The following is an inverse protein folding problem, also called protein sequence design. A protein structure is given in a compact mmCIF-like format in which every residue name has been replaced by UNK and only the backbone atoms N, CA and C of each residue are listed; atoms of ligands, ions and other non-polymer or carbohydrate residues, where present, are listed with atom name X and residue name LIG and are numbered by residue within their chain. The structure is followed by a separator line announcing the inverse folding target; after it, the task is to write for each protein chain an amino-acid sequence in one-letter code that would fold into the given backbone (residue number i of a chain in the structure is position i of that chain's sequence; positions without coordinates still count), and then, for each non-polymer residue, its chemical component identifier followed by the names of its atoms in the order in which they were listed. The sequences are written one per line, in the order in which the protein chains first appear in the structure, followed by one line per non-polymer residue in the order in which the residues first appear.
data_IF_386218969508
#
_entry.id   IF_386218969508
#
_cell.length_a   1.000
_cell.length_b   1.000
_cell.length_c   1.000
_cell.angle_alpha   90.00
_cell.angle_beta   90.00
_cell.angle_gamma   90.00
#
_symmetry.space_group_name_H-M   'P 1'
#
loop_
_entity.id
_entity.type
_entity.pdbx_description
1 polymer ?
#
# COMPACT_ATOMS: atom_id res chain seq x y z
N UNK A 1 -13.92 -15.60 29.57
CA UNK A 1 -12.57 -15.27 28.40
C UNK A 1 -12.43 -16.42 27.44
N UNK A 2 -13.13 -16.35 26.44
CA UNK A 2 -12.99 -17.18 25.07
C UNK A 2 -11.23 -17.09 24.38
N UNK A 3 -10.80 -18.27 24.78
CA UNK A 3 -9.41 -18.25 24.11
C UNK A 3 -9.67 -18.32 22.67
N UNK A 4 -9.00 -17.29 22.51
CA UNK A 4 -9.03 -17.35 20.25
C UNK A 4 -8.13 -18.19 19.94
N UNK A 5 -8.24 -19.11 19.55
CA UNK A 5 -7.41 -20.04 19.32
C UNK A 5 -6.95 -19.37 17.82
N UNK A 6 -5.35 -18.89 17.40
CA UNK A 6 -5.01 -18.70 16.44
C UNK A 6 -4.15 -19.67 16.00
N UNK A 7 -5.34 -20.94 15.17
CA UNK A 7 -4.49 -21.86 14.37
C UNK A 7 -4.85 -21.58 13.15
N UNK A 8 -4.22 -21.30 12.11
CA UNK A 8 -3.46 -21.36 10.66
C UNK A 8 -2.27 -20.21 10.39
N UNK A 9 -1.51 -20.06 10.96
CA UNK A 9 0.04 -19.98 10.62
C UNK A 9 0.64 -20.99 10.36
N UNK A 10 1.08 -21.68 9.31
CA UNK A 10 1.44 -21.97 8.85
C UNK A 10 3.27 -21.60 8.26
N UNK A 11 3.92 -21.50 9.34
CA UNK A 11 5.17 -22.11 9.09
C UNK A 11 6.80 -21.19 8.14
N UNK A 12 6.93 -20.48 8.64
CA UNK A 12 8.23 -19.81 8.66
C UNK A 12 8.54 -18.54 9.47
N UNK A 13 7.90 -17.84 10.52
CA UNK A 13 8.84 -17.22 11.24
C UNK A 13 8.29 -17.70 13.12
N UNK A 14 9.29 -18.81 13.57
CA UNK A 14 9.09 -19.39 14.74
C UNK A 14 9.26 -18.11 15.81
N UNK A 15 9.24 -17.34 15.79
CA UNK A 15 9.15 -15.93 17.05
C UNK A 15 8.35 -15.35 17.14
N UNK A 16 7.19 -16.26 18.02
CA UNK A 16 6.34 -15.55 18.78
C UNK A 16 6.98 -14.30 19.51
N UNK A 17 6.60 -13.12 19.19
CA UNK A 17 7.27 -11.97 20.01
C UNK A 17 6.93 -12.29 21.49
N UNK A 18 8.07 -12.15 22.34
CA UNK A 18 8.34 -12.44 23.72
C UNK A 18 6.76 -11.42 24.40
N UNK A 19 6.26 -11.99 25.11
CA UNK A 19 5.01 -11.73 26.11
C UNK A 19 5.44 -10.92 26.80
N UNK A 20 6.55 -9.98 26.77
CA UNK A 20 7.39 -9.37 27.79
C UNK A 20 8.19 -8.50 27.85
N UNK A 21 8.72 -7.51 27.77
CA UNK A 21 9.04 -6.20 27.84
C UNK A 21 8.28 -4.84 27.03
N UNK A 22 9.44 -3.76 27.06
CA UNK A 22 8.58 -2.45 26.97
C UNK A 22 8.09 -2.42 25.54
N UNK A 23 8.18 -3.28 24.40
CA UNK A 23 7.23 -3.55 23.06
C UNK A 23 5.87 -4.03 22.84
N UNK A 24 5.70 -5.48 24.11
CA UNK A 24 4.78 -5.74 24.50
C UNK A 24 4.08 -5.39 25.46
N UNK A 25 4.23 -4.66 26.73
CA UNK A 25 3.65 -3.42 27.35
C UNK A 25 3.17 -2.21 26.55
N UNK A 26 3.58 -2.00 25.67
CA UNK A 26 3.12 -0.55 24.48
C UNK A 26 1.91 -1.42 23.92
N UNK A 27 1.65 -2.74 23.22
CA UNK A 27 1.22 -2.99 22.48
C UNK A 27 -0.08 -3.21 23.52
N UNK A 28 0.24 -3.42 24.87
CA UNK A 28 -1.09 -4.06 25.92
C UNK A 28 -1.66 -2.70 25.74
N UNK A 29 -0.81 -1.46 26.33
CA UNK A 29 -1.68 0.05 26.86
C UNK A 29 -2.29 0.65 25.72
N UNK A 30 -1.86 0.35 24.22
CA UNK A 30 -2.17 0.49 23.14
C UNK A 30 -3.76 0.10 22.64
N UNK A 31 -3.60 -1.25 23.07
CA UNK A 31 -4.88 -1.94 22.76
C UNK A 31 -5.99 -1.67 24.07
N UNK A 32 -5.85 -1.90 25.35
CA UNK A 32 -6.07 -1.36 26.27
C UNK A 32 -6.93 0.35 26.22
N UNK A 33 -5.94 0.75 25.67
CA UNK A 33 -6.43 2.38 25.62
C UNK A 33 -7.44 2.43 24.47
N UNK A 34 -6.98 1.57 23.26
CA UNK A 34 -8.21 1.49 22.36
C UNK A 34 -9.64 0.78 22.62
N UNK A 35 -9.89 -0.24 23.70
CA UNK A 35 -10.91 -0.38 24.00
C UNK A 35 -11.68 0.72 25.09
N UNK A 36 -10.55 1.61 25.70
CA UNK A 36 -11.55 2.75 26.45
C UNK A 36 -11.49 4.05 25.67
N UNK A 37 -11.34 3.48 24.32
CA UNK A 37 -11.88 5.14 23.68
C UNK A 37 -13.57 4.62 23.49
N UNK A 38 -14.22 6.20 22.77
CA UNK A 38 -15.70 6.22 22.79
C UNK A 38 -15.82 5.27 21.16
N UNK A 39 -14.67 4.61 20.54
CA UNK A 39 -14.88 4.26 18.91
C UNK A 39 -13.57 4.57 18.65
N UNK A 40 -13.71 3.87 17.36
CA UNK A 40 -12.42 3.52 16.44
C UNK A 40 -12.56 4.68 14.94
N UNK A 41 -11.77 5.36 14.35
CA UNK A 41 -11.81 6.17 13.44
C UNK A 41 -11.22 5.22 12.08
N UNK A 42 -11.71 4.31 11.19
CA UNK A 42 -11.07 4.11 10.26
C UNK A 42 -10.53 4.64 9.24
N UNK A 43 -9.56 4.84 8.81
CA UNK A 43 -9.69 4.95 7.02
C UNK A 43 -9.82 3.72 6.11
N UNK A 44 -10.82 3.75 6.23
CA UNK A 44 -11.16 2.27 5.01
C UNK A 44 -13.06 2.88 4.92
N UNK A 45 -13.78 1.83 4.01
CA UNK A 45 -14.90 2.21 3.61
C UNK A 45 -15.66 0.65 3.47
N UNK A 46 -16.76 1.15 3.97
CA UNK A 46 -17.84 0.13 4.05
C UNK A 46 -17.90 -0.96 2.61
N UNK A 47 -17.71 -0.44 1.26
CA UNK A 47 -17.45 -1.29 0.56
C UNK A 47 -16.20 -2.20 -0.18
N UNK A 48 -15.46 -2.04 0.97
CA UNK A 48 -13.89 -2.52 0.73
C UNK A 48 -13.92 -3.86 1.93
N UNK A 49 -13.89 -3.40 3.06
CA UNK A 49 -14.35 -4.67 4.25
C UNK A 49 -15.27 -4.77 5.30
N UNK A 50 -16.90 -4.56 4.94
CA UNK A 50 -18.03 -4.95 5.42
C UNK A 50 -17.68 -5.82 5.94
N UNK A 51 -17.56 -7.51 5.74
CA UNK A 51 -17.20 -8.31 6.34
C UNK A 51 -16.88 -8.28 7.26
N UNK A 52 -15.44 -7.44 7.90
CA UNK A 52 -14.45 -6.85 9.15
C UNK A 52 -15.42 -6.51 9.82
N UNK A 53 -15.50 -4.84 9.41
CA UNK A 53 -16.32 -4.21 10.41
C UNK A 53 -17.68 -4.34 10.86
N UNK A 54 -18.41 -4.87 10.20
CA UNK A 54 -19.83 -5.91 10.38
C UNK A 54 -19.00 -7.08 11.97
N UNK A 55 -18.11 -7.48 11.33
CA UNK A 55 -18.00 -8.70 12.43
C UNK A 55 -17.40 -7.90 13.67
N UNK A 56 -16.67 -6.83 13.64
CA UNK A 56 -16.01 -6.02 14.49
C UNK A 56 -17.43 -5.38 15.72
N UNK A 57 -18.01 -5.03 14.95
CA UNK A 57 -19.23 -3.91 15.46
C UNK A 57 -20.29 -4.60 16.17
N UNK A 58 -20.27 -5.92 15.75
CA UNK A 58 -21.33 -6.88 16.39
C UNK A 58 -20.41 -7.73 17.27
N UNK A 59 -19.48 -7.86 17.44
CA UNK A 59 -18.56 -9.10 18.58
C UNK A 59 -17.96 -8.16 19.67
N UNK A 60 -17.26 -6.98 19.18
CA UNK A 60 -17.00 -5.74 19.97
C UNK A 60 -17.56 -4.50 20.70
N UNK A 61 -17.95 -4.45 21.77
CA UNK A 61 -18.26 -3.26 22.34
C UNK A 61 -17.71 -1.91 21.85
N UNK A 62 -16.13 -1.80 21.20
CA UNK A 62 -16.07 -0.39 20.46
C UNK A 62 -16.67 -0.43 19.20
N UNK A 63 -17.23 0.16 19.15
CA UNK A 63 -17.90 0.39 17.29
C UNK A 63 -16.53 1.00 16.66
N UNK A 64 -16.21 0.84 15.60
CA UNK A 64 -15.59 1.43 14.01
C UNK A 64 -16.03 1.88 13.37
N UNK A 65 -16.04 2.87 13.10
CA UNK A 65 -16.63 3.96 11.76
C UNK A 65 -15.41 4.29 10.77
N UNK A 66 -15.73 3.38 9.66
CA UNK A 66 -15.01 3.31 8.42
C UNK A 66 -15.58 5.05 7.93
N UNK A 67 -14.38 5.85 7.66
CA UNK A 67 -14.64 6.99 6.99
C UNK A 67 -13.78 7.74 5.79
N UNK A 68 -13.20 6.66 5.59
CA UNK A 68 -11.73 6.84 4.26
C UNK A 68 -12.74 6.46 3.00
N UNK A 69 -12.27 6.45 2.19
CA UNK A 69 -10.56 6.79 1.59
C UNK A 69 -10.06 8.32 1.88
N UNK A 70 -9.35 8.75 2.89
CA UNK A 70 -9.13 10.14 3.67
C UNK A 70 -8.29 10.49 2.73
N UNK A 71 -7.42 10.20 1.44
CA UNK A 71 -6.48 10.20 0.55
C UNK A 71 -7.14 10.96 -0.31
N UNK A 72 -8.85 10.75 -0.60
CA UNK A 72 -9.65 11.74 -1.40
C UNK A 72 -10.00 13.29 -0.65
N UNK A 73 -10.12 12.98 0.31
CA UNK A 73 -10.40 14.25 1.12
C UNK A 73 -9.47 15.65 1.61
N UNK A 74 -7.98 14.98 0.87
CA UNK A 74 -6.69 16.17 1.05
C UNK A 74 -7.42 16.57 0.05
N UNK A 75 -7.07 18.36 -0.36
CA UNK A 75 -6.66 18.81 -1.36
C UNK A 75 -4.98 18.31 -2.17
N UNK A 76 -5.26 18.93 -3.25
CA UNK A 76 -3.92 18.39 -4.20
C UNK A 76 -2.59 19.67 -3.17
N UNK A 77 -1.32 19.48 -2.40
CA UNK A 77 -0.68 20.29 -2.43
C UNK A 77 -0.60 21.11 -3.68
N UNK A 78 -0.79 22.88 -3.10
CA UNK A 78 -0.52 23.67 -4.44
C UNK A 78 0.32 24.33 -5.15
N UNK A 79 1.64 23.17 -4.72
CA UNK A 79 3.22 23.64 -5.17
C UNK A 79 3.89 22.53 -5.35
N UNK A 80 4.13 22.16 -6.74
CA UNK A 80 4.34 21.34 -7.68
C UNK A 80 5.96 21.90 -7.67
N UNK A 81 6.84 20.94 -7.07
CA UNK A 81 8.31 21.04 -6.93
C UNK A 81 8.89 21.06 -8.27
N UNK A 82 10.06 21.50 -8.61
CA UNK A 82 10.77 21.14 -9.80
C UNK A 82 10.56 19.75 -10.07
N UNK A 83 11.16 18.56 -9.52
CA UNK A 83 11.13 17.31 -9.29
C UNK A 83 9.80 16.89 -10.16
N UNK A 84 8.90 17.35 -9.29
CA UNK A 84 7.32 17.00 -9.49
C UNK A 84 6.88 17.26 -11.21
N UNK A 85 7.28 18.19 -11.78
CA UNK A 85 7.42 18.97 -13.42
C UNK A 85 7.97 17.74 -14.30
N UNK A 86 9.20 17.27 -13.56
CA UNK A 86 10.15 16.65 -14.64
C UNK A 86 9.59 15.23 -14.58
N UNK A 87 8.98 14.99 -13.33
CA UNK A 87 8.35 13.43 -13.61
C UNK A 87 7.06 13.85 -14.28
N UNK A 88 6.09 14.85 -14.43
CA UNK A 88 5.08 14.62 -15.33
C UNK A 88 5.56 14.80 -16.25
N UNK A 89 6.30 15.61 -16.85
CA UNK A 89 6.80 15.36 -18.59
C UNK A 89 7.08 14.37 -18.75
N UNK A 90 7.99 13.09 -18.30
CA UNK A 90 8.56 11.98 -18.47
C UNK A 90 7.28 11.19 -18.33
N UNK A 91 6.48 11.24 -17.60
CA UNK A 91 5.38 10.53 -17.66
C UNK A 91 4.26 10.68 -18.80
N UNK A 92 4.40 11.86 -19.52
CA UNK A 92 3.63 12.50 -20.19
C UNK A 92 3.79 11.63 -21.58
N UNK A 93 5.48 11.97 -21.68
CA UNK A 93 6.41 11.19 -22.86
C UNK A 93 5.54 9.61 -22.87
N UNK A 94 5.61 8.90 -21.84
CA UNK A 94 5.61 7.62 -22.01
C UNK A 94 4.15 7.72 -21.83
N UNK A 95 2.96 7.97 -21.56
CA UNK A 95 1.91 8.50 -22.21
C UNK A 95 1.54 8.03 -24.07
N UNK A 96 2.74 9.38 -24.16
CA UNK A 96 2.65 9.71 -25.91
C UNK A 96 2.75 8.35 -26.75
N UNK A 97 4.21 7.57 -26.30
CA UNK A 97 4.47 6.06 -26.52
C UNK A 97 3.70 5.33 -26.29
N UNK A 98 2.40 5.21 -25.92
CA UNK A 98 1.81 3.86 -25.05
C UNK A 98 2.38 3.11 -24.31
N UNK A 99 3.22 3.32 -23.82
CA UNK A 99 4.42 2.58 -22.48
C UNK A 99 3.58 2.92 -21.53
N UNK A 100 2.85 1.58 -21.00
CA UNK A 100 3.23 1.85 -19.57
C UNK A 100 4.04 1.37 -18.23
N UNK A 101 3.45 2.41 -17.48
CA UNK A 101 4.98 2.73 -16.28
C UNK A 101 4.55 1.98 -15.56
N UNK A 102 5.70 0.96 -14.88
CA UNK A 102 5.15 0.79 -13.65
C UNK A 102 5.56 1.79 -12.34
N UNK A 103 4.65 2.09 -11.45
CA UNK A 103 5.21 2.97 -10.28
C UNK A 103 6.24 2.38 -8.99
N UNK A 104 6.98 2.25 -8.40
CA UNK A 104 7.96 1.75 -7.40
C UNK A 104 8.30 2.57 -6.22
N UNK A 105 7.81 2.31 -5.19
CA UNK A 105 7.67 3.11 -3.85
C UNK A 105 7.88 2.27 -2.67
N UNK A 106 8.73 2.35 -1.73
CA UNK A 106 8.57 1.22 -0.33
C UNK A 106 8.01 2.52 0.81
N UNK A 107 7.57 3.81 0.48
CA UNK A 107 7.17 4.39 1.61
C UNK A 107 8.58 5.27 2.39
N UNK A 108 8.45 5.82 3.34
CA UNK A 108 9.41 6.93 4.16
C UNK A 108 10.51 6.06 4.93
N UNK A 109 10.13 4.94 5.57
CA UNK A 109 9.88 4.16 6.44
C UNK A 109 11.24 2.99 6.20
N UNK A 110 10.73 2.49 4.69
CA UNK A 110 11.47 1.41 4.28
C UNK A 110 13.41 1.85 4.69
N UNK A 111 13.77 0.45 5.04
CA UNK A 111 15.58 0.82 4.87
C UNK A 111 15.64 -0.44 4.29
N UNK A 112 15.96 -0.44 2.80
CA UNK A 112 16.55 -1.57 1.84
C UNK A 112 18.01 -1.80 1.68
N UNK A 113 18.04 -3.15 2.56
CA UNK A 113 19.42 -3.55 2.25
C UNK A 113 19.91 -3.50 0.96
N UNK A 114 21.09 -2.51 1.14
CA UNK A 114 21.97 -2.95 -0.74
C UNK A 114 21.74 -4.01 -1.60
N UNK A 115 21.99 -5.08 -0.63
CA UNK A 115 21.49 -6.55 -2.25
C UNK A 115 20.37 -6.37 -2.20
N UNK A 116 18.84 -6.05 -1.71
CA UNK A 116 17.75 -6.04 -1.73
C UNK A 116 17.27 -5.00 -2.61
N UNK A 117 18.09 -3.75 -2.70
CA UNK A 117 18.44 -2.58 -4.02
C UNK A 117 18.40 -2.89 -5.03
N UNK A 118 19.80 -4.31 -5.30
CA UNK A 118 20.34 -4.49 -6.47
C UNK A 118 19.14 -5.38 -7.24
N UNK A 119 18.79 -6.23 -6.18
CA UNK A 119 18.20 -7.73 -6.69
C UNK A 119 16.50 -6.71 -7.66
N UNK A 120 15.90 -5.34 -7.12
CA UNK A 120 15.20 -4.49 -7.92
C UNK A 120 15.34 -4.36 -8.78
N UNK A 121 16.60 -3.96 -8.56
CA UNK A 121 17.34 -2.49 -9.92
C UNK A 121 17.41 -3.60 -11.42
N UNK A 122 17.67 -5.15 -10.73
CA UNK A 122 18.29 -6.05 -12.08
C UNK A 122 17.31 -6.66 -12.26
N UNK A 123 16.41 -6.69 -11.27
CA UNK A 123 14.82 -7.27 -11.98
C UNK A 123 14.12 -6.15 -12.75
N UNK A 124 13.70 -5.20 -12.37
CA UNK A 124 13.39 -3.85 -13.08
C UNK A 124 13.90 -3.95 -14.44
N UNK A 125 14.84 -3.69 -14.61
CA UNK A 125 16.06 -3.65 -16.06
C UNK A 125 15.72 -4.60 -17.02
N UNK A 126 15.86 -5.86 -16.66
CA UNK A 126 16.02 -6.93 -17.10
C UNK A 126 14.04 -7.00 -17.61
N UNK A 127 13.05 -6.39 -16.85
CA UNK A 127 11.94 -6.85 -17.32
C UNK A 127 11.06 -6.27 -18.35
N UNK A 128 11.99 -5.36 -19.10
CA UNK A 128 11.34 -4.76 -20.31
C UNK A 128 10.29 -3.31 -20.34
N UNK A 129 9.73 -3.30 -18.70
CA UNK A 129 8.70 -2.37 -18.22
C UNK A 129 9.33 -0.95 -18.34
N UNK A 130 8.81 -0.10 -18.82
CA UNK A 130 9.02 1.36 -18.50
C UNK A 130 8.41 1.79 -16.63
N UNK A 131 9.67 2.27 -15.98
CA UNK A 131 9.76 2.44 -14.26
C UNK A 131 10.04 3.76 -14.06
N UNK A 132 8.70 4.19 -12.78
CA UNK A 132 9.42 5.66 -12.17
C UNK A 132 9.67 5.10 -10.79
N UNK A 133 10.88 4.41 -10.22
CA UNK A 133 11.61 4.35 -9.11
C UNK A 133 11.98 6.03 -8.09
N UNK A 134 11.05 5.37 -7.01
CA UNK A 134 11.18 6.45 -5.86
C UNK A 134 12.11 6.08 -4.65
N UNK A 135 13.66 6.12 -4.67
CA UNK A 135 14.49 5.52 -3.89
C UNK A 135 14.47 6.17 -2.51
N UNK A 136 14.36 5.66 -1.34
CA UNK A 136 14.73 6.47 -0.05
C UNK A 136 15.59 5.61 0.64
N UNK A 137 16.99 5.86 0.46
CA UNK A 137 17.78 4.67 0.85
C UNK A 137 19.39 5.06 1.39
N UNK A 138 20.19 4.97 2.68
CA UNK A 138 21.22 5.27 2.98
C UNK A 138 22.15 4.87 1.78
N UNK A 139 21.99 3.70 1.30
CA UNK A 139 22.67 2.99 0.32
C UNK A 139 22.92 3.45 -1.25
N UNK A 140 21.70 4.54 -1.35
CA UNK A 140 21.60 5.44 -2.63
C UNK A 140 21.97 6.60 -2.59
N UNK A 141 23.23 7.35 -3.76
CA UNK A 141 23.64 8.36 -3.78
C UNK A 141 23.02 8.61 -5.05
N UNK A 142 22.62 9.77 -5.81
CA UNK A 142 22.60 10.14 -7.06
C UNK A 142 23.65 9.85 -7.95
N UNK A 143 24.65 10.31 -7.71
CA UNK A 143 25.96 10.77 -8.35
C UNK A 143 26.64 9.25 -8.60
N UNK A 144 26.27 7.85 -8.13
CA UNK A 144 26.66 6.78 -8.32
C UNK A 144 26.15 5.31 -8.52
N UNK A 145 24.79 5.63 -8.38
CA UNK A 145 24.28 4.31 -8.33
C UNK A 145 22.85 4.03 -9.42
N UNK A 146 22.98 3.26 -10.25
CA UNK A 146 22.22 3.42 -11.66
C UNK A 146 22.15 4.41 -12.38
N UNK A 147 23.39 5.51 -12.54
CA UNK A 147 23.42 5.97 -13.76
C UNK A 147 23.91 5.64 -15.29
N UNK A 148 22.94 5.55 -16.26
CA UNK A 148 22.76 5.38 -17.42
C UNK A 148 22.06 3.76 -17.32
N UNK A 149 22.02 2.92 -16.63
CA UNK A 149 21.89 1.60 -16.54
C UNK A 149 20.63 1.13 -16.96
N UNK A 150 19.84 2.06 -16.92
CA UNK A 150 17.92 1.51 -17.11
C UNK A 150 18.02 2.34 -18.57
N UNK A 151 18.48 3.27 -19.42
CA UNK A 151 18.43 4.48 -20.49
C UNK A 151 17.13 5.22 -19.95
N UNK A 152 16.25 4.95 -21.45
CA UNK A 152 15.19 5.77 -21.13
C UNK A 152 13.99 5.11 -20.74
N UNK A 153 14.07 3.84 -20.01
CA UNK A 153 13.01 2.98 -19.67
C UNK A 153 12.49 3.51 -18.17
N UNK A 154 14.01 3.70 -17.60
CA UNK A 154 13.84 3.66 -16.04
C UNK A 154 14.33 5.31 -15.46
N UNK A 155 13.15 6.17 -14.84
CA UNK A 155 13.64 7.11 -14.66
C UNK A 155 13.70 7.02 -13.07
N UNK A 156 14.93 7.08 -12.53
CA UNK A 156 14.77 6.76 -10.53
C UNK A 156 15.05 8.52 -10.03
N UNK A 157 14.68 8.39 -8.99
CA UNK A 157 14.13 9.85 -8.08
C UNK A 157 14.14 9.57 -6.76
N UNK A 158 14.99 10.71 -5.85
CA UNK A 158 15.44 10.55 -4.59
C UNK A 158 14.40 11.50 -3.67
N UNK A 159 14.69 11.42 -2.82
CA UNK A 159 13.63 12.15 -1.82
C UNK A 159 12.19 11.93 -1.97
N UNK A 160 10.89 12.89 -1.93
CA UNK A 160 9.70 13.36 -1.34
C UNK A 160 9.26 13.74 -3.02
N UNK A 161 7.66 12.56 -3.68
CA UNK A 161 7.50 13.28 -4.42
C UNK A 161 5.77 13.15 -4.51
N UNK A 162 4.82 13.52 -4.86
CA UNK A 162 3.77 13.59 -5.07
C UNK A 162 2.83 12.34 -5.46
N UNK A 163 3.17 11.44 -4.83
CA UNK A 163 2.84 9.67 -4.67
C UNK A 163 1.32 9.71 -5.44
N UNK A 164 0.35 10.97 -5.02
CA UNK A 164 -0.93 10.65 -5.43
C UNK A 164 -1.22 11.16 -7.12
N UNK A 165 -0.84 12.32 -7.07
CA UNK A 165 -0.33 12.54 -8.63
C UNK A 165 0.24 11.45 -9.86
N UNK A 166 1.29 10.85 -8.89
CA UNK A 166 2.26 9.89 -9.79
C UNK A 166 0.91 8.81 -10.23
N UNK A 167 0.08 8.56 -9.25
CA UNK A 167 -0.62 6.97 -9.43
C UNK A 167 -1.85 7.44 -10.01
N UNK A 168 -2.37 8.97 -9.75
CA UNK A 168 -3.64 9.47 -11.07
C UNK A 168 -2.85 9.93 -12.49
N UNK A 169 -1.37 9.61 -12.39
CA UNK A 169 -1.10 9.82 -14.22
C UNK A 169 -1.61 8.35 -15.12
N UNK A 170 -1.90 8.77 -16.25
CA UNK A 170 -2.86 7.82 -17.08
C UNK A 170 -2.17 6.74 -17.71
N UNK A 171 -0.48 7.26 -17.79
CA UNK A 171 0.57 5.95 -17.89
C UNK A 171 1.10 5.37 -16.93
N UNK A 172 0.88 5.35 -15.66
CA UNK A 172 1.17 4.35 -14.82
C UNK A 172 -0.11 3.82 -14.55
N UNK A 173 0.49 2.12 -15.04
CA UNK A 173 -0.88 0.63 -14.78
C UNK A 173 0.04 -0.17 -13.90
N UNK A 174 0.73 0.00 -12.87
CA UNK A 174 1.20 -0.87 -11.79
C UNK A 174 1.98 0.17 -10.77
N UNK A 175 1.89 -0.51 -9.93
CA UNK A 175 2.91 -0.04 -8.31
C UNK A 175 3.26 -0.98 -7.31
N UNK A 176 4.41 -0.88 -7.52
CA UNK A 176 5.40 -1.81 -6.79
C UNK A 176 5.61 -1.08 -5.37
N UNK A 177 4.96 -1.73 -4.51
CA UNK A 177 4.93 -1.10 -3.30
C UNK A 177 5.06 -1.86 -1.83
N UNK A 178 5.40 -1.57 -0.85
CA UNK A 178 5.63 -2.02 0.26
C UNK A 178 4.61 -2.16 0.67
N UNK A 179 3.20 -1.81 0.44
CA UNK A 179 2.12 -2.14 0.73
C UNK A 179 1.78 -1.61 2.20
N UNK A 180 1.81 -0.52 2.71
CA UNK A 180 1.47 0.24 3.97
C UNK A 180 0.09 0.65 3.24
N UNK A 181 -0.62 1.12 4.65
CA UNK A 181 -2.83 1.03 4.51
C UNK A 181 -2.71 2.03 3.49
N UNK A 182 -1.75 3.86 3.60
CA UNK A 182 -2.15 4.83 3.17
C UNK A 182 -1.74 4.57 1.53
N UNK A 183 -0.98 4.33 0.97
CA UNK A 183 0.11 3.45 -0.45
C UNK A 183 -1.59 2.62 -0.89
N UNK A 184 -1.83 1.73 -0.31
CA UNK A 184 -2.82 0.44 -0.59
C UNK A 184 -4.10 1.58 -0.72
N UNK A 185 -4.54 2.31 -0.08
CA UNK A 185 -5.89 3.37 -0.31
C UNK A 185 -5.44 4.15 -1.81
N UNK A 186 -4.52 4.81 -1.69
CA UNK A 186 -4.17 5.77 -3.34
C UNK A 186 -4.42 4.80 -4.24
N UNK A 187 -3.97 3.59 -3.95
CA UNK A 187 -3.53 2.72 -5.44
C UNK A 187 -5.11 2.60 -5.81
N UNK A 188 -5.65 1.76 -4.09
CA UNK A 188 -7.64 1.73 -4.89
C UNK A 188 -8.15 2.80 -5.69
N UNK A 189 -7.80 4.32 -4.82
CA UNK A 189 -8.61 5.80 -5.48
C UNK A 189 -8.59 5.82 -6.59
N UNK A 190 -7.07 5.82 -6.89
CA UNK A 190 -6.37 6.01 -8.72
C UNK A 190 -6.92 4.63 -9.59
N UNK A 191 -7.02 3.39 -9.09
CA UNK A 191 -7.42 2.50 -10.01
C UNK A 191 -6.21 1.48 -10.61
N UNK A 192 -5.27 1.82 -9.60
CA UNK A 192 -3.77 1.29 -10.06
C UNK A 192 -3.45 -0.50 -9.48
N UNK A 193 -3.12 -1.39 -9.87
CA UNK A 193 -3.44 -2.67 -9.49
C UNK A 193 -1.68 -2.99 -8.94
N UNK A 194 -1.74 -3.53 -7.83
CA UNK A 194 -0.60 -3.17 -6.94
C UNK A 194 0.30 -4.18 -7.01
N UNK A 195 1.71 -4.59 -7.14
CA UNK A 195 2.89 -5.98 -6.84
C UNK A 195 3.12 -5.26 -5.47
N UNK A 196 2.79 -6.23 -4.62
CA UNK A 196 3.10 -6.17 -3.15
C UNK A 196 4.88 -6.95 -3.09
N UNK A 197 5.11 -6.15 -1.88
CA UNK A 197 6.18 -6.36 -1.45
C UNK A 197 6.52 -6.05 -0.06
N UNK A 198 6.31 -6.49 0.81
CA UNK A 198 5.73 -5.91 2.50
C UNK A 198 7.05 -6.08 2.87
N UNK A 199 7.01 -5.39 3.61
CA UNK A 199 8.60 -5.02 4.60
C UNK A 199 8.59 -5.29 6.47
N UNK A 200 7.59 -4.43 6.41
CA UNK A 200 7.33 -4.38 7.72
C UNK A 200 5.53 -4.14 8.16
N UNK A 201 5.77 -4.00 10.05
CA UNK A 201 4.82 -3.78 11.17
C UNK A 201 3.08 -4.45 9.96
N UNK A 202 1.95 -3.95 9.88
CA UNK A 202 0.97 -5.04 9.33
C UNK A 202 1.02 -5.21 7.63
N UNK A 203 2.24 -4.40 6.84
CA UNK A 203 2.19 -4.67 5.53
C UNK A 203 2.03 -5.84 4.89
N UNK A 204 2.61 -7.01 5.93
CA UNK A 204 1.98 -8.63 5.18
C UNK A 204 0.71 -8.76 5.36
N UNK A 205 0.05 -8.61 6.36
CA UNK A 205 -1.66 -8.56 6.28
C UNK A 205 -2.44 -7.34 5.37
N UNK A 206 -1.62 -6.66 5.14
CA UNK A 206 -2.56 -5.55 3.94
C UNK A 206 -2.18 -6.35 2.77
N UNK A 207 -0.75 -6.66 2.43
CA UNK A 207 -0.24 -7.46 1.25
C UNK A 207 -1.52 -8.89 0.57
N UNK A 208 -1.49 -9.42 1.56
CA UNK A 208 -2.34 -10.43 1.80
C UNK A 208 -3.53 -10.31 1.73
N UNK A 209 -4.26 -8.83 2.24
CA UNK A 209 -5.75 -8.69 1.93
C UNK A 209 -5.87 -7.81 0.07
N UNK A 210 -4.60 -7.29 -0.41
CA UNK A 210 -4.38 -7.01 -1.33
C UNK A 210 -4.32 -7.81 -2.48
N UNK A 211 -4.23 -9.07 -2.44
CA UNK A 211 -3.78 -10.20 -3.21
C UNK A 211 -5.03 -11.01 -3.20
N UNK A 212 -4.97 -11.74 -1.80
CA UNK A 212 -5.83 -12.80 -1.84
C UNK A 212 -7.62 -12.15 -1.60
N UNK A 213 -7.77 -11.37 -1.09
CA UNK A 213 -9.31 -11.08 -0.66
C UNK A 213 -9.74 -9.72 -1.74
N UNK A 214 -9.19 -8.92 -2.49
CA UNK A 214 -9.89 -7.89 -3.26
C UNK A 214 -9.26 -8.39 -4.47
N UNK A 215 -8.20 -8.92 -4.58
CA UNK A 215 -7.76 -9.66 -5.82
C UNK A 215 -7.12 -8.09 -6.93
N UNK A 216 -6.27 -7.25 -6.53
CA UNK A 216 -6.25 -6.01 -6.93
C UNK A 216 -4.66 -6.16 -7.03
N UNK A 217 -3.73 -7.39 -7.29
CA UNK A 217 -2.18 -7.43 -7.04
C UNK A 217 -1.85 -8.37 -7.32
N UNK A 218 -0.08 -8.51 -7.12
CA UNK A 218 0.26 -10.08 -7.88
C UNK A 218 1.51 -9.70 -6.10
N UNK A 219 1.93 -10.78 -6.03
CA UNK A 219 2.57 -10.91 -4.80
C UNK A 219 4.08 -10.91 -5.16
N UNK A 220 4.89 -10.48 -4.14
CA UNK A 220 6.43 -10.90 -4.54
C UNK A 220 6.97 -11.12 -3.45
N UNK A 221 7.48 -12.41 -3.05
CA UNK A 221 8.23 -12.56 -2.03
C UNK A 221 9.25 -13.61 -1.70
N UNK A 222 10.61 -13.32 -1.04
CA UNK A 222 11.65 -14.09 -0.84
C UNK A 222 10.52 -15.97 -0.76
N UNK A 223 11.78 -16.29 -1.78
CA UNK A 223 11.54 -17.73 -1.69
C UNK A 223 12.06 -18.61 -0.61
N UNK A 224 11.60 -19.33 0.40
CA UNK A 224 12.39 -20.59 1.26
C UNK A 224 13.66 -21.12 0.58
N UNK A 225 13.45 -21.55 -0.64
CA UNK A 225 14.58 -22.21 -1.13
C UNK A 225 15.56 -21.40 -1.74
N UNK A 226 15.72 -20.38 -1.66
CA UNK A 226 16.45 -19.28 -2.35
C UNK A 226 17.92 -19.32 -1.62
N UNK A 227 18.95 -20.37 -2.13
CA UNK A 227 20.04 -20.56 -1.26
C UNK A 227 20.92 -19.46 -0.45
N UNK A 228 21.28 -19.78 0.62
CA UNK A 228 22.11 -19.48 1.82
C UNK A 228 22.46 -17.91 1.18
N UNK A 229 22.81 -17.51 0.53
CA UNK A 229 23.68 -16.30 -0.30
C UNK A 229 22.22 -15.32 -0.51
N UNK A 230 20.67 -15.71 -0.65
CA UNK A 230 19.57 -15.30 -0.85
C UNK A 230 18.54 -14.98 0.18
N UNK A 231 18.84 -15.70 1.49
CA UNK A 231 18.02 -16.36 2.37
C UNK A 231 17.32 -15.18 2.76
N UNK A 232 16.27 -14.76 2.72
CA UNK A 232 15.31 -13.35 2.75
C UNK A 232 14.93 -12.30 1.74
N UNK A 233 15.89 -12.51 1.09
CA UNK A 233 15.82 -11.56 -0.45
C UNK A 233 14.59 -12.14 -1.31
N UNK A 234 14.10 -10.75 -2.05
CA UNK A 234 13.43 -11.26 -3.18
C UNK A 234 14.42 -11.55 -4.39
N UNK A 235 14.34 -12.05 -5.01
CA UNK A 235 15.21 -12.23 -6.25
C UNK A 235 15.24 -11.33 -7.42
N UNK A 236 15.84 -10.82 -8.44
CA UNK A 236 16.00 -9.60 -9.49
C UNK A 236 14.60 -11.06 -10.82
N UNK A 237 14.97 -12.55 -10.57
CA UNK A 237 14.20 -13.16 -11.53
C UNK A 237 12.84 -13.03 -10.98
N UNK A 238 12.31 -12.61 -9.74
CA UNK A 238 11.31 -13.07 -9.40
C UNK A 238 10.35 -11.51 -10.10
N UNK A 239 11.14 -10.42 -9.31
CA UNK A 239 10.58 -9.01 -9.70
C UNK A 239 10.79 -8.86 -11.16
N UNK A 240 11.28 -9.35 -12.26
CA UNK A 240 11.56 -9.07 -13.85
C UNK A 240 10.52 -9.87 -13.69
N UNK A 241 9.67 -11.34 -13.40
CA UNK A 241 9.20 -11.93 -14.36
C UNK A 241 7.58 -11.09 -13.59
N UNK A 242 7.18 -10.82 -12.57
CA UNK A 242 6.20 -10.25 -12.03
C UNK A 242 5.94 -9.10 -12.23
N UNK A 243 6.90 -8.18 -12.04
CA UNK A 243 6.61 -6.87 -12.79
C UNK A 243 6.28 -6.99 -14.52
N UNK A 244 6.80 -7.17 -14.93
CA UNK A 244 5.99 -7.71 -16.58
C UNK A 244 4.90 -8.29 -16.41
N UNK A 245 4.39 -9.57 -15.65
CA UNK A 245 3.27 -9.93 -15.65
C UNK A 245 2.58 -9.22 -15.00
N UNK A 246 2.53 -7.80 -14.02
CA UNK A 246 1.11 -7.16 -13.33
C UNK A 246 1.40 -6.37 -14.90
N UNK A 247 1.93 -5.48 -15.65
CA UNK A 247 1.83 -5.00 -16.75
C UNK A 247 1.54 -5.43 -17.98
N UNK A 248 1.74 -6.11 -18.26
CA UNK A 248 1.06 -6.94 -19.72
C UNK A 248 0.61 -8.40 -19.67
N UNK A 249 0.79 -9.07 -18.43
CA UNK A 249 0.01 -10.31 -18.35
C UNK A 249 -1.23 -10.13 -17.66
N UNK A 250 -2.21 -11.54 -18.07
CA UNK A 250 -3.44 -11.45 -18.17
C UNK A 250 -3.92 -11.75 -16.39
N UNK A 251 -2.70 -11.81 -15.35
CA UNK A 251 -3.03 -11.61 -13.73
C UNK A 251 -3.36 -10.17 -14.02
N UNK A 252 -2.06 -9.38 -13.86
CA UNK A 252 -2.07 -8.12 -14.49
C UNK A 252 -3.24 -7.52 -14.73
N UNK A 253 -4.07 -7.87 -15.82
CA UNK A 253 -5.18 -7.32 -16.60
C UNK A 253 -6.22 -7.50 -15.50
N UNK A 254 -6.21 -9.05 -15.14
CA UNK A 254 -7.63 -8.47 -13.80
C UNK A 254 -7.69 -8.24 -12.51
N UNK A 255 -6.32 -7.73 -12.35
CA UNK A 255 -6.13 -7.06 -11.02
C UNK A 255 -5.88 -5.67 -11.24
N UNK A 256 -5.99 -5.21 -12.47
CA UNK A 256 -6.27 -3.73 -13.03
C UNK A 256 -7.87 -3.50 -13.17
N UNK A 257 -8.62 -4.83 -13.81
CA UNK A 257 -9.99 -4.30 -14.21
C UNK A 257 -10.63 -4.22 -12.18
N UNK A 258 -10.01 -5.22 -11.19
CA UNK A 258 -10.51 -4.91 -10.08
C UNK A 258 -10.34 -3.65 -9.36
N UNK A 259 -9.38 -3.40 -9.72
CA UNK A 259 -8.49 -1.90 -9.26
C UNK A 259 -9.58 -0.31 -9.57
N UNK A 260 -9.83 -0.63 -11.66
CA UNK A 260 -10.81 0.03 -11.53
C UNK A 260 -12.05 0.26 -10.94
N UNK A 261 -12.89 -1.00 -10.56
CA UNK A 261 -13.92 -1.15 -10.09
C UNK A 261 -13.85 -0.74 -8.27
N UNK A 262 -13.01 -0.88 -7.79
CA UNK A 262 -12.42 -0.25 -6.34
C UNK A 262 -12.48 0.78 -6.66
N UNK A 263 -12.05 1.55 -7.50
CA UNK A 263 -11.41 2.95 -7.80
C UNK A 263 -13.01 4.15 -7.85
N UNK A 264 -13.91 3.16 -8.37
CA UNK A 264 -14.94 4.08 -8.59
C UNK A 264 -16.27 3.74 -7.25
N UNK A 265 -16.03 2.96 -6.68
CA UNK A 265 -16.65 1.96 -5.53
C UNK A 265 -16.18 3.17 -4.41
N UNK A 266 -14.55 3.56 -4.14
CA UNK A 266 -13.93 4.57 -3.38
C UNK A 266 -14.23 5.57 -3.22
N UNK A 267 -14.50 6.45 -4.83
CA UNK A 267 -14.86 7.84 -5.10
C UNK A 267 -16.66 7.72 -4.37
N UNK A 268 -17.38 7.08 -4.71
CA UNK A 268 -18.91 7.09 -4.66
C UNK A 268 -19.01 6.81 -3.00
N UNK A 269 -18.44 6.14 -2.16
CA UNK A 269 -18.48 6.10 -0.78
C UNK A 269 -18.43 7.75 -0.37
N UNK A 270 -17.30 8.89 -0.59
CA UNK A 270 -17.38 9.79 -0.22
C UNK A 270 -18.01 10.72 -0.40
N UNK A 271 -19.22 11.02 -1.61
CA UNK A 271 -19.84 11.39 -2.17
C UNK A 271 -21.66 11.51 -1.15
N UNK A 272 -22.27 12.59 -1.40
CA UNK A 272 -23.60 12.79 -0.35
C UNK A 272 -24.27 12.07 -0.29
N UNK A 273 -24.37 10.86 0.06
CA UNK A 273 -25.60 9.92 0.31
C UNK A 273 -24.35 8.60 0.26
N UNK A 274 -23.03 8.98 0.43
CA UNK A 274 -22.24 7.19 -0.01
C UNK A 274 -22.29 6.77 1.68
N UNK A 275 -21.26 5.85 1.72
CA UNK A 275 -21.45 5.03 3.13
C UNK A 275 -20.08 6.02 3.92
N UNK A 276 -19.28 6.22 3.31
CA UNK A 276 -18.16 7.00 4.25
C UNK A 276 -18.47 8.23 4.84
N UNK A 277 -19.63 9.06 3.75
CA UNK A 277 -20.34 10.26 4.14
C UNK A 277 -20.78 10.11 5.41
N UNK A 278 -21.98 9.13 5.09
CA UNK A 278 -23.24 8.90 6.42
C UNK A 278 -22.51 8.12 7.69
N UNK A 279 -21.51 7.19 7.90
CA UNK A 279 -20.70 7.34 8.79
C UNK A 279 -20.55 8.36 9.54
N UNK A 280 -19.61 9.37 8.77
CA UNK A 280 -18.82 10.09 9.22
C UNK A 280 -20.13 11.35 10.13
N UNK A 281 -20.87 11.25 8.99
CA UNK A 281 -22.24 12.02 9.53
C UNK A 281 -23.13 11.59 11.07
N UNK A 282 -23.26 10.15 11.18
CA UNK A 282 -23.75 9.36 12.16
C UNK A 282 -22.86 9.40 13.10
N UNK A 283 -21.63 8.89 13.12
CA UNK A 283 -20.70 9.29 14.26
C UNK A 283 -20.29 10.77 14.88
N UNK A 284 -20.74 12.06 13.60
CA UNK A 284 -20.65 13.20 14.24
C UNK A 284 -21.80 13.42 15.11
N UNK A 285 -22.93 12.99 14.98
CA UNK A 285 -24.42 13.17 15.51
C UNK A 285 -24.53 11.87 16.75
N UNK A 286 -23.93 10.79 16.65
CA UNK A 286 -24.06 10.12 18.35
C UNK A 286 -23.05 10.51 19.01
N UNK A 287 -21.68 10.87 18.79
CA UNK A 287 -20.24 12.14 19.79
C UNK A 287 -20.70 13.16 20.41
N UNK A 288 -22.21 13.61 19.47
CA UNK A 288 -22.49 15.05 20.04
C UNK A 288 -24.11 14.96 20.70
N UNK A 289 -24.87 14.07 20.52
CA UNK A 289 -25.64 13.56 21.37
C UNK A 289 -25.46 13.22 22.92
N UNK A 290 -24.16 12.31 23.03
CA UNK A 290 -23.50 11.81 24.50
C UNK A 290 -22.98 13.02 24.66
N UNK A 291 -22.45 14.20 24.09
CA UNK A 291 -21.92 15.25 25.10
C UNK A 291 -23.18 16.17 25.73
N UNK A 292 -24.24 16.02 24.77
CA UNK A 292 -25.29 16.66 25.44
C UNK A 292 -26.34 16.51 26.17
N UNK A 293 -26.04 14.91 26.56
CA UNK A 293 -26.87 14.21 27.51
C UNK A 293 -25.93 14.08 29.09
N UNK A 294 -24.44 14.56 28.88
CA UNK A 294 -23.43 14.58 29.99
C UNK A 294 -22.99 13.88 30.11
N UNK A 295 -21.94 13.60 31.21
CA UNK A 295 -20.59 13.32 31.74
C UNK A 295 -20.05 11.89 31.31
#
# INVERSE_FOLDING_TARGET
MPTCTAALLHASCTVYPSMAGPHWDFVCESCSSMYSSRGIIANSFSELESVYIDLWNRDFDIKTWPIGPLCLAASEPAVQSKDDRDISDWLDSRLAMDRPVLYVAFGSQADLSRAQLEEIAVGLDHSGVDFLWVVRSKWFSSEDRFNDRFGDRGKVVEGFINQLGVLGHKSVKGFFTHCGWNSVLESITMGVPILAFPMAAEQKLNAKFVVDVIHMGLRVWPKEDAGKESDGLVVSGDVQALARELIFGEEGRRAAARASELSVSSRKTMEVGGSSYENLAKMVQEVSETNANGG
#
